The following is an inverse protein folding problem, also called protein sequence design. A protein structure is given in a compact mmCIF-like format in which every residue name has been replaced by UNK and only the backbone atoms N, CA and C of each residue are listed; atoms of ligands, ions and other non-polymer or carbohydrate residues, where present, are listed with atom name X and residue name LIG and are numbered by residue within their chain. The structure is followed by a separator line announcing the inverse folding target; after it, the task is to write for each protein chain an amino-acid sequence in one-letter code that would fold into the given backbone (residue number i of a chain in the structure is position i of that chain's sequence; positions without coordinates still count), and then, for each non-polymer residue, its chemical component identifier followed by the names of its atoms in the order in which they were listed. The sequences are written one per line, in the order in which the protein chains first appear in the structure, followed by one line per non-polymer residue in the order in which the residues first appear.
data_IF_284167677614
#
_entry.id   IF_284167677614
#
_cell.length_a   1.000
_cell.length_b   1.000
_cell.length_c   1.000
_cell.angle_alpha   90.00
_cell.angle_beta   90.00
_cell.angle_gamma   90.00
#
_symmetry.space_group_name_H-M   'P 1'
#
loop_
_entity.id
_entity.type
_entity.pdbx_description
1 polymer ?
#
# COMPACT_ATOMS: atom_id res chain seq x y z
N UNK A 1 17.26 -31.77 15.37
CA UNK A 1 17.64 -32.67 16.19
C UNK A 1 19.61 -32.88 16.07
N UNK A 2 19.87 -32.74 15.10
CA UNK A 2 21.49 -32.79 15.07
C UNK A 2 22.01 -31.72 15.46
N UNK A 3 21.89 -30.36 15.11
CA UNK A 3 22.42 -29.05 14.76
C UNK A 3 22.06 -28.14 16.60
N UNK A 4 23.20 -27.92 17.12
CA UNK A 4 22.84 -27.20 18.41
C UNK A 4 22.66 -25.93 17.74
N UNK A 5 21.77 -25.38 19.12
CA UNK A 5 21.22 -23.84 19.08
C UNK A 5 20.27 -23.76 17.72
N UNK A 6 19.32 -23.96 17.51
CA UNK A 6 18.46 -24.00 16.75
C UNK A 6 17.06 -23.10 17.14
N UNK A 7 17.07 -22.06 16.92
CA UNK A 7 16.25 -21.11 17.38
C UNK A 7 14.94 -21.78 17.57
N UNK A 8 13.91 -21.41 18.94
CA UNK A 8 12.93 -21.88 18.99
C UNK A 8 11.74 -20.90 17.58
N UNK A 9 10.84 -22.59 16.85
CA UNK A 9 10.32 -21.81 15.64
C UNK A 9 10.80 -21.86 14.71
N UNK A 10 12.36 -21.97 14.44
CA UNK A 10 13.10 -22.14 13.40
C UNK A 10 13.52 -23.45 12.69
N UNK A 11 12.68 -24.82 12.63
CA UNK A 11 13.51 -25.73 12.00
C UNK A 11 12.77 -26.09 10.94
N UNK A 12 13.48 -26.70 10.11
CA UNK A 12 13.13 -26.75 8.89
C UNK A 12 12.81 -28.20 8.52
N UNK A 13 11.44 -28.45 8.03
CA UNK A 13 10.70 -29.27 7.99
C UNK A 13 10.25 -30.08 6.60
N UNK A 14 9.60 -31.13 6.34
CA UNK A 14 8.90 -30.92 4.53
C UNK A 14 8.04 -30.36 4.54
N UNK A 15 7.71 -29.19 4.69
CA UNK A 15 6.68 -28.45 4.58
C UNK A 15 7.53 -26.92 4.35
N UNK A 16 8.89 -26.76 4.50
CA UNK A 16 9.19 -25.66 4.53
C UNK A 16 9.92 -25.26 3.10
N UNK A 17 9.75 -24.06 2.48
CA UNK A 17 10.48 -23.55 1.54
C UNK A 17 11.70 -22.65 1.53
N UNK A 18 12.97 -22.86 1.00
CA UNK A 18 13.84 -22.23 1.06
C UNK A 18 14.30 -20.88 -0.13
N UNK A 19 14.96 -20.36 0.46
CA UNK A 19 15.21 -19.05 -0.45
C UNK A 19 16.75 -18.82 0.33
N UNK A 20 17.12 -18.77 -0.96
CA UNK A 20 19.07 -18.48 -0.52
C UNK A 20 19.13 -16.97 -0.40
N UNK A 21 19.35 -16.41 0.87
CA UNK A 21 20.58 -15.27 0.89
C UNK A 21 21.53 -15.20 0.95
N UNK A 22 22.30 -15.68 0.86
CA UNK A 22 23.97 -16.16 0.66
C UNK A 22 24.28 -15.14 0.12
N UNK A 23 25.29 -13.90 0.32
CA UNK A 23 25.90 -13.25 -0.32
C UNK A 23 24.83 -12.10 -0.23
N UNK A 24 23.52 -11.81 0.11
CA UNK A 24 22.59 -10.69 -0.37
C UNK A 24 22.37 -10.05 1.29
N UNK A 25 22.11 -8.57 0.48
CA UNK A 25 21.68 -7.44 1.54
C UNK A 25 20.13 -7.93 1.49
N UNK A 26 19.24 -8.37 2.43
CA UNK A 26 17.60 -8.35 2.65
C UNK A 26 17.66 -7.28 3.81
N UNK A 27 16.40 -6.63 3.36
CA UNK A 27 15.74 -5.33 3.60
C UNK A 27 14.13 -5.46 3.96
N UNK A 28 13.70 -4.93 4.73
CA UNK A 28 12.74 -4.52 4.85
C UNK A 28 11.69 -4.13 3.51
N UNK A 29 10.81 -4.29 2.64
CA UNK A 29 10.28 -3.57 2.01
C UNK A 29 10.09 -2.24 1.93
N UNK A 30 10.77 -1.18 1.20
CA UNK A 30 10.06 0.11 1.19
C UNK A 30 8.60 0.98 0.90
N UNK A 31 8.46 1.99 2.08
CA UNK A 31 7.02 2.48 2.57
C UNK A 31 7.39 3.56 1.81
N UNK A 32 6.16 4.16 0.78
CA UNK A 32 5.85 4.89 0.26
C UNK A 32 4.38 5.67 0.54
N UNK A 33 4.81 7.13 1.19
CA UNK A 33 3.80 7.55 1.86
C UNK A 33 3.02 8.44 1.01
N UNK A 34 3.45 8.98 -0.44
CA UNK A 34 3.82 10.27 -0.79
C UNK A 34 3.10 10.01 -2.31
N UNK A 35 1.96 8.52 -2.69
CA UNK A 35 1.44 8.31 -3.50
C UNK A 35 0.34 9.49 -4.24
N UNK A 36 0.78 9.20 -5.48
CA UNK A 36 0.00 10.21 -6.87
C UNK A 36 -0.72 8.48 -7.15
N UNK A 37 -2.01 7.93 -7.17
CA UNK A 37 -2.59 7.23 -7.90
C UNK A 37 -3.33 7.39 -9.74
N UNK A 38 -2.76 7.64 -10.41
CA UNK A 38 -2.48 8.59 -11.73
C UNK A 38 -2.56 7.36 -12.69
N UNK A 39 -2.11 6.25 -12.58
CA UNK A 39 -1.72 4.96 -13.65
C UNK A 39 -1.67 3.85 -12.74
N UNK A 40 -2.22 2.88 -12.91
CA UNK A 40 -1.45 0.87 -12.33
C UNK A 40 -0.14 1.13 -12.45
N UNK A 41 0.36 1.54 -13.82
CA UNK A 41 1.62 0.90 -14.24
C UNK A 41 2.60 1.31 -13.08
N UNK A 42 2.48 2.56 -12.13
CA UNK A 42 3.41 3.15 -11.57
C UNK A 42 3.35 1.48 -9.72
N UNK A 43 2.50 0.96 -10.10
CA UNK A 43 2.64 -0.13 -9.09
C UNK A 43 4.04 -1.35 -9.59
N UNK A 44 3.78 -1.41 -10.33
CA UNK A 44 4.80 -2.25 -11.01
C UNK A 44 6.43 -1.56 -11.31
N UNK A 45 6.41 -0.19 -11.29
CA UNK A 45 7.29 0.57 -11.00
C UNK A 45 8.32 0.09 -10.03
N UNK A 46 7.01 0.72 -9.01
CA UNK A 46 7.40 0.64 -7.24
C UNK A 46 7.57 -0.64 -6.93
N UNK A 47 7.23 -1.46 -7.32
CA UNK A 47 7.85 -3.02 -6.80
C UNK A 47 9.18 -3.53 -7.48
N UNK A 48 9.67 -3.11 -8.43
CA UNK A 48 10.55 -3.51 -9.21
C UNK A 48 11.91 -2.63 -8.35
N UNK A 49 11.47 -1.32 -7.74
CA UNK A 49 12.72 -0.58 -6.88
C UNK A 49 12.17 -0.79 -5.73
N UNK A 50 11.81 -2.17 -5.31
CA UNK A 50 11.75 -2.70 -3.70
C UNK A 50 10.53 -1.86 -3.16
N UNK A 51 9.70 -1.18 -3.23
CA UNK A 51 8.39 -0.92 -2.83
C UNK A 51 7.56 -1.66 -2.74
N UNK A 52 7.21 -1.90 -1.68
CA UNK A 52 6.33 -2.70 -0.80
C UNK A 52 4.44 -2.11 -0.62
N UNK A 53 4.54 -1.02 -0.22
CA UNK A 53 3.70 -0.49 0.49
C UNK A 53 3.54 0.94 -0.06
N UNK A 54 2.35 1.10 -0.34
CA UNK A 54 2.09 2.69 -1.37
C UNK A 54 1.03 3.05 -0.71
N UNK A 55 1.44 4.31 -0.33
CA UNK A 55 -0.13 5.51 0.93
C UNK A 55 -0.27 6.62 -0.02
N UNK A 56 -1.17 6.95 -0.17
CA UNK A 56 -1.64 8.05 -0.92
C UNK A 56 -3.17 8.58 -1.22
N UNK A 57 -3.00 9.42 -2.34
CA UNK A 57 -4.52 9.17 -3.25
C UNK A 57 -4.69 9.04 -4.68
N UNK A 58 -6.12 9.18 -5.25
CA UNK A 58 -6.07 9.05 -6.45
C UNK A 58 -7.46 8.21 -7.27
N UNK A 59 -7.78 8.76 -8.25
CA UNK A 59 -8.41 8.07 -9.12
C UNK A 59 -8.41 7.76 -10.48
N UNK A 60 -7.09 7.57 -11.13
CA UNK A 60 -6.52 7.78 -12.12
C UNK A 60 -6.18 8.88 -12.77
N UNK A 61 -6.05 9.18 -13.87
CA UNK A 61 -5.17 10.65 -14.15
C UNK A 61 -6.45 11.68 -14.67
N UNK A 62 -7.06 11.91 -13.77
CA UNK A 62 -7.84 13.15 -13.34
C UNK A 62 -6.87 14.30 -12.90
N UNK A 63 -7.19 15.47 -12.73
CA UNK A 63 -6.69 16.90 -12.85
C UNK A 63 -6.34 16.49 -11.02
N UNK A 64 -7.41 16.50 -10.64
CA UNK A 64 -7.27 16.42 -9.04
C UNK A 64 -6.58 15.52 -8.56
N UNK A 65 -6.17 14.49 -8.99
CA UNK A 65 -4.88 12.95 -8.49
C UNK A 65 -4.05 13.37 -9.03
N UNK A 66 -3.74 14.15 -10.27
CA UNK A 66 -2.15 15.21 -10.65
C UNK A 66 -1.72 15.94 -9.76
N UNK A 67 -2.92 16.33 -8.75
CA UNK A 67 -2.36 17.57 -8.37
C UNK A 67 -2.33 17.03 -6.67
N UNK A 68 -3.31 16.53 -6.33
CA UNK A 68 -3.08 15.87 -4.70
C UNK A 68 -3.23 14.73 -4.62
N UNK A 69 -2.96 14.18 -3.76
CA UNK A 69 -2.99 12.93 -3.11
C UNK A 69 -4.27 12.33 -2.15
N UNK A 70 -5.27 12.61 -3.21
CA UNK A 70 -6.92 12.51 -2.40
C UNK A 70 -7.52 11.52 -3.82
N UNK A 71 -8.26 10.53 -2.99
CA UNK A 71 -9.31 9.56 -3.52
C UNK A 71 -10.45 10.02 -2.67
N UNK A 72 -11.12 11.65 -3.23
CA UNK A 72 -12.50 11.98 -2.86
C UNK A 72 -13.83 11.35 -2.75
N UNK A 73 -14.40 11.01 -1.47
CA UNK A 73 -15.85 10.72 -1.09
C UNK A 73 -15.81 9.38 -1.12
N UNK A 74 -16.77 8.88 -0.67
CA UNK A 74 -17.19 7.16 -0.64
C UNK A 74 -16.37 6.56 -1.92
N UNK A 75 -17.58 6.72 -2.59
CA UNK A 75 -17.50 6.26 -3.99
C UNK A 75 -16.58 5.92 -5.18
N UNK A 76 -15.41 6.79 -4.59
CA UNK A 76 -13.82 6.83 -5.27
C UNK A 76 -13.51 5.83 -4.26
N UNK A 77 -13.69 6.26 -3.07
CA UNK A 77 -12.65 5.11 -2.26
C UNK A 77 -12.61 3.55 -2.83
N UNK A 78 -14.21 3.22 -2.79
CA UNK A 78 -14.42 1.94 -2.94
C UNK A 78 -13.69 1.17 -4.31
N UNK A 79 -14.14 2.47 -5.70
CA UNK A 79 -13.69 1.98 -6.57
C UNK A 79 -11.99 1.71 -6.52
N UNK A 80 -11.35 2.56 -5.86
CA UNK A 80 -9.86 2.52 -5.98
C UNK A 80 -9.56 0.93 -5.02
N UNK A 81 -10.70 0.82 -3.92
CA UNK A 81 -10.16 -0.51 -2.81
C UNK A 81 -10.81 -1.44 -3.96
N UNK A 82 -11.69 -1.68 -4.88
CA UNK A 82 -12.07 -2.95 -5.67
C UNK A 82 -10.91 -2.80 -6.85
N UNK A 83 -10.35 -1.60 -6.87
CA UNK A 83 -9.18 -1.60 -8.32
C UNK A 83 -7.86 -2.11 -7.83
N UNK A 84 -7.54 -2.33 -6.26
CA UNK A 84 -6.59 -2.79 -5.77
C UNK A 84 -6.28 -4.25 -5.60
N UNK A 85 -7.83 -4.89 -5.49
CA UNK A 85 -7.85 -6.42 -5.34
C UNK A 85 -6.80 -6.84 -6.29
N UNK A 86 -6.48 -6.50 -7.64
CA UNK A 86 -5.31 -7.30 -8.77
C UNK A 86 -3.98 -7.07 -8.56
N UNK A 87 -3.55 -5.85 -7.56
CA UNK A 87 -2.32 -5.21 -7.23
C UNK A 87 -1.30 -6.13 -5.94
N UNK A 88 -0.90 -7.08 -6.40
CA UNK A 88 0.45 -7.15 -5.46
C UNK A 88 1.15 -6.82 -5.05
N UNK A 89 0.40 -5.18 -3.99
CA UNK A 89 1.18 -4.39 -3.44
C UNK A 89 0.72 -4.08 -2.12
N UNK A 90 1.20 -3.95 -0.86
CA UNK A 90 -0.02 -2.99 0.33
C UNK A 90 -0.68 -1.54 -0.44
N UNK A 91 -2.03 -1.22 -0.66
CA UNK A 91 -2.25 0.09 -0.86
C UNK A 91 -3.11 0.67 0.01
N UNK A 92 -2.72 2.08 0.59
CA UNK A 92 -3.92 2.76 1.69
C UNK A 92 -3.64 3.48 0.64
N UNK A 93 -4.97 3.99 0.83
CA UNK A 93 -6.08 5.41 0.15
C UNK A 93 -5.94 6.76 1.48
N UNK A 94 -5.64 7.83 0.75
CA UNK A 94 -6.16 9.15 1.40
C UNK A 94 -7.45 9.62 1.06
N UNK A 95 -8.66 10.02 1.86
CA UNK A 95 -9.28 11.17 1.53
C UNK A 95 -8.92 12.31 0.97
N UNK A 96 -9.92 13.11 0.85
CA UNK A 96 -9.75 14.46 0.57
C UNK A 96 -9.89 15.08 2.25
N UNK A 97 -9.35 16.18 2.98
CA UNK A 97 -9.11 16.49 4.00
C UNK A 97 -9.31 17.98 3.71
N UNK A 98 -9.55 19.27 2.82
CA UNK A 98 -10.47 20.01 2.74
C UNK A 98 -11.61 20.40 2.89
N UNK A 99 -12.06 20.19 4.37
CA UNK A 99 -13.70 20.64 4.54
C UNK A 99 -13.73 21.42 5.94
N UNK A 100 -14.63 22.68 6.22
CA UNK A 100 -15.02 22.90 6.97
C UNK A 100 -16.07 22.84 8.66
N UNK A 101 -16.18 21.17 8.02
CA UNK A 101 -17.18 20.54 9.18
C UNK A 101 -16.83 19.25 8.89
N UNK A 102 -16.70 18.28 9.83
CA UNK A 102 -16.34 16.99 10.28
C UNK A 102 -17.18 15.79 9.44
N UNK A 103 -18.55 16.13 8.85
CA UNK A 103 -19.45 14.86 7.98
C UNK A 103 -18.52 14.42 6.92
N UNK A 104 -17.96 15.41 6.33
CA UNK A 104 -17.81 14.79 5.01
C UNK A 104 -16.31 14.52 5.30
N UNK A 105 -15.14 14.73 5.74
CA UNK A 105 -14.20 13.37 6.67
C UNK A 105 -14.44 11.91 6.86
N UNK A 106 -15.80 12.08 8.08
CA UNK A 106 -16.18 11.36 8.70
C UNK A 106 -16.55 9.76 7.74
N UNK A 107 -17.39 10.35 6.49
CA UNK A 107 -18.03 9.28 5.30
C UNK A 107 -16.86 8.91 4.73
N UNK A 108 -15.67 9.29 4.79
CA UNK A 108 -14.31 8.70 4.20
C UNK A 108 -13.52 8.00 4.76
N UNK A 109 -13.94 8.34 6.01
CA UNK A 109 -12.49 7.19 6.64
C UNK A 109 -13.63 6.19 6.74
N UNK A 110 -15.36 6.12 7.14
CA UNK A 110 -16.23 4.94 7.07
C UNK A 110 -16.26 4.34 5.60
N UNK A 111 -15.96 4.47 4.57
CA UNK A 111 -15.44 4.07 3.07
C UNK A 111 -14.55 3.45 3.10
N UNK A 112 -12.97 3.48 4.03
CA UNK A 112 -12.27 2.76 3.74
C UNK A 112 -10.72 3.65 4.06
N UNK A 113 -11.01 5.45 3.73
CA UNK A 113 -9.66 6.06 3.99
C UNK A 113 -8.94 5.92 5.13
N UNK A 114 -7.45 5.67 5.18
CA UNK A 114 -6.47 5.59 6.24
C UNK A 114 -5.99 6.90 6.69
N UNK A 115 -6.45 8.18 6.17
CA UNK A 115 -6.33 9.89 6.54
C UNK A 115 -6.68 10.42 5.32
N UNK A 116 -6.26 11.80 5.61
CA UNK A 116 -6.76 12.64 4.71
C UNK A 116 -5.59 13.86 4.79
N UNK A 117 -5.75 14.33 3.29
CA UNK A 117 -4.64 15.36 2.40
C UNK A 117 -5.65 16.95 2.09
N UNK A 118 -4.30 17.22 2.82
CA UNK A 118 -4.99 19.11 3.30
C UNK A 118 -3.74 19.58 2.08
#
# INVERSE_FOLDING_TARGET
DTMPNVSPGMACGAGTEAISAEGCIVTAGALETHVHFICPQQCWEALSAGITTMNGGGTGPATGTNAVTSTPGPWNIHRMLEAAEGIPINLGFTGKGNCSLPDALNEQIEAGAIGVKV
#
